data_IF_727337968198
#
_entry.id   IF_727337968198
#
_cell.length_a   1.000
_cell.length_b   1.000
_cell.length_c   1.000
_cell.angle_alpha   90.00
_cell.angle_beta   90.00
_cell.angle_gamma   90.00
#
_symmetry.space_group_name_H-M   'P 1'
#
loop_
_entity.id
_entity.type
_entity.pdbx_description
1 polymer ?
#
# COMPACT_ATOMS: atom_id res chain seq x y z
N UNK A 1 3.07 5.02 10.84
CA UNK A 1 2.55 4.23 10.77
C UNK A 1 1.95 2.86 10.10
N UNK A 2 3.20 2.39 9.68
CA UNK A 2 3.29 0.98 8.53
C UNK A 2 2.36 1.36 7.28
N UNK A 3 2.65 2.08 6.84
CA UNK A 3 1.52 2.30 5.40
C UNK A 3 2.45 1.63 4.40
N UNK A 4 3.78 1.48 4.50
CA UNK A 4 4.58 0.76 3.29
C UNK A 4 4.75 -0.74 3.73
N UNK A 5 4.46 -0.94 5.06
CA UNK A 5 4.40 -2.15 5.68
C UNK A 5 3.38 -2.98 5.03
N UNK A 6 2.10 -2.09 5.10
CA UNK A 6 0.83 -2.53 4.72
C UNK A 6 0.65 -2.37 3.16
N UNK A 7 1.38 -1.58 2.27
CA UNK A 7 1.36 -1.94 0.86
C UNK A 7 2.20 -3.11 0.75
N UNK A 8 3.23 -3.61 1.06
CA UNK A 8 4.33 -4.40 0.83
C UNK A 8 3.16 -5.87 0.84
N UNK A 9 2.41 -6.10 2.35
CA UNK A 9 2.10 -7.27 2.28
C UNK A 9 0.68 -7.22 1.38
N UNK A 10 -0.35 -6.53 1.72
CA UNK A 10 -1.30 -6.38 0.35
C UNK A 10 -1.02 -6.73 -1.20
N UNK A 11 0.38 -6.13 -1.46
CA UNK A 11 0.20 -6.31 -2.93
C UNK A 11 0.96 -7.60 -3.00
N UNK A 12 1.86 -8.24 -2.05
CA UNK A 12 2.11 -9.71 -1.72
C UNK A 12 0.64 -10.99 -1.94
N UNK A 13 -0.18 -10.12 -1.09
CA UNK A 13 -1.38 -10.99 -0.62
C UNK A 13 -2.34 -11.44 -1.93
N UNK A 14 -2.77 -9.83 -2.47
CA UNK A 14 -3.35 -9.70 -4.24
C UNK A 14 -2.20 -11.01 -5.05
N UNK A 15 -1.15 -11.03 -4.92
CA UNK A 15 -0.38 -11.95 -5.94
C UNK A 15 -0.62 -13.12 -5.02
N UNK A 16 -0.78 -14.13 -4.34
CA UNK A 16 -1.11 -14.89 -3.57
C UNK A 16 -2.41 -15.55 -4.29
N UNK A 17 -3.13 -14.65 -4.49
CA UNK A 17 -4.55 -14.59 -4.94
C UNK A 17 -4.77 -15.00 -6.88
N UNK A 18 -3.53 -14.84 -7.25
CA UNK A 18 -3.36 -14.92 -8.63
C UNK A 18 -3.41 -14.17 -9.63
N UNK A 19 -3.40 -12.72 -8.96
CA UNK A 19 -3.25 -11.49 -9.83
C UNK A 19 -1.81 -11.31 -10.06
N UNK A 20 -1.86 -10.45 -10.98
CA UNK A 20 -0.37 -10.06 -11.19
C UNK A 20 -0.64 -8.74 -10.82
N UNK A 21 0.31 -7.93 -10.41
CA UNK A 21 0.77 -7.16 -9.04
C UNK A 21 1.96 -5.98 -9.14
N UNK A 22 1.79 -4.82 -9.50
CA UNK A 22 3.13 -4.16 -9.81
C UNK A 22 2.89 -3.15 -8.00
N UNK A 23 3.91 -2.79 -7.94
CA UNK A 23 4.23 -1.84 -6.63
C UNK A 23 5.23 -0.86 -6.56
N UNK A 24 5.04 0.55 -6.72
CA UNK A 24 5.42 1.44 -6.89
C UNK A 24 5.54 2.19 -5.30
N UNK A 25 7.19 2.43 -4.69
CA UNK A 25 7.42 3.39 -3.93
C UNK A 25 7.43 4.70 -4.66
N UNK A 26 6.19 5.68 -3.98
CA UNK A 26 6.18 6.98 -4.20
C UNK A 26 6.78 7.68 -3.14
N UNK A 27 7.19 6.90 -2.13
CA UNK A 27 7.95 8.09 -0.66
C UNK A 27 9.64 8.11 -1.25
N UNK A 28 9.79 9.42 -1.81
CA UNK A 28 10.88 10.13 -2.65
C UNK A 28 12.01 10.10 -1.35
N UNK A 29 11.62 10.39 0.03
CA UNK A 29 12.07 11.26 0.71
C UNK A 29 12.66 9.93 1.82
N UNK A 30 11.75 8.66 1.82
CA UNK A 30 12.28 7.57 2.66
C UNK A 30 11.83 6.08 1.99
N UNK A 31 12.38 5.96 1.25
CA UNK A 31 12.16 4.58 0.07
C UNK A 31 11.91 3.58 0.85
N UNK A 32 11.38 2.90 0.85
CA UNK A 32 11.59 1.46 1.87
C UNK A 32 11.50 0.01 1.41
N UNK A 33 10.49 -0.34 -0.07
CA UNK A 33 10.26 -0.97 -0.68
C UNK A 33 11.46 -1.76 -0.87
N UNK A 34 12.21 -1.16 -1.18
CA UNK A 34 13.59 -2.07 -2.12
C UNK A 34 14.09 -3.22 -1.08
N UNK A 35 14.34 -2.10 0.54
CA UNK A 35 14.18 -3.52 1.81
C UNK A 35 13.46 -4.28 2.08
N UNK A 36 12.12 -4.20 2.21
CA UNK A 36 11.11 -4.44 2.60
C UNK A 36 11.09 -5.93 2.01
N UNK A 37 11.51 -5.70 -0.01
CA UNK A 37 11.39 -7.04 -0.69
C UNK A 37 12.89 -7.18 -0.73
N UNK A 38 13.84 -7.00 -0.39
CA UNK A 38 15.21 -7.88 -0.21
C UNK A 38 15.65 -7.45 -1.52
N UNK A 39 15.64 -6.33 -2.23
CA UNK A 39 15.67 -5.83 -3.70
C UNK A 39 16.71 -4.74 -3.36
N UNK A 40 17.29 -4.20 -2.01
CA UNK A 40 18.07 -2.67 -2.22
C UNK A 40 19.19 -3.02 -3.30
N UNK A 41 20.43 -3.94 -3.43
CA UNK A 41 21.36 -3.89 -3.91
C UNK A 41 20.73 -4.50 -5.77
N UNK A 42 19.82 -4.75 -6.35
CA UNK A 42 19.11 -4.51 -7.18
C UNK A 42 19.24 -2.90 -8.04
N UNK A 43 19.62 -3.14 -9.18
CA UNK A 43 19.23 -1.90 -10.26
C UNK A 43 18.31 -2.18 -11.47
N UNK A 44 17.49 -1.27 -11.64
CA UNK A 44 17.06 -1.64 -13.17
C UNK A 44 17.43 -1.36 -13.89
N UNK A 45 17.43 -2.10 -15.04
CA UNK A 45 18.20 -2.09 -16.70
C UNK A 45 17.71 -1.56 -17.73
N UNK A 46 17.64 -0.84 -18.34
CA UNK A 46 17.03 0.30 -19.48
C UNK A 46 17.17 -0.61 -21.00
N UNK A 47 16.19 -1.29 -21.80
CA UNK A 47 16.59 -2.12 -22.46
C UNK A 47 16.29 -1.15 -23.82
N UNK A 48 16.24 0.38 -23.92
CA UNK A 48 16.03 0.80 -24.60
C UNK A 48 16.51 2.42 -25.04
N UNK A 49 17.26 2.25 -23.49
CA UNK A 49 17.72 3.32 -23.29
C UNK A 49 16.94 4.73 -22.48
N UNK A 50 15.36 4.61 -22.55
CA UNK A 50 14.58 5.03 -22.14
C UNK A 50 13.61 4.81 -21.13
N UNK A 51 13.49 3.55 -21.26
CA UNK A 51 12.17 2.79 -20.66
C UNK A 51 12.84 1.79 -19.51
N UNK A 52 12.67 1.70 -18.32
CA UNK A 52 13.04 1.06 -16.75
C UNK A 52 12.39 -0.17 -16.71
N UNK A 53 13.28 -1.24 -17.27
CA UNK A 53 12.71 -2.50 -17.04
C UNK A 53 12.33 -2.39 -15.06
N UNK A 54 11.49 -3.02 -14.80
CA UNK A 54 10.59 -3.18 -13.31
C UNK A 54 11.85 -4.21 -12.19
N UNK A 55 12.07 -4.19 -11.40
CA UNK A 55 12.59 -5.08 -10.70
C UNK A 55 11.96 -6.51 -10.24
N UNK A 56 11.86 -7.23 -10.23
CA UNK A 56 11.21 -8.68 -9.97
C UNK A 56 11.42 -9.12 -8.45
N UNK A 57 10.71 -8.66 -7.28
CA UNK A 57 11.11 -9.52 -6.46
C UNK A 57 9.48 -10.28 -5.53
N UNK A 58 9.77 -11.39 -5.30
CA UNK A 58 8.58 -12.16 -4.26
C UNK A 58 7.54 -12.34 -5.52
N UNK A 59 7.61 -12.06 -6.59
CA UNK A 59 6.30 -12.40 -7.82
C UNK A 59 5.99 -11.09 -8.44
N UNK A 60 6.11 -9.98 -7.39
CA UNK A 60 5.79 -8.34 -7.66
C UNK A 60 6.74 -7.60 -9.03
N UNK A 61 6.64 -6.77 -9.47
CA UNK A 61 6.91 -5.99 -10.74
C UNK A 61 6.78 -4.98 -9.67
N UNK A 62 8.39 -4.04 -9.43
CA UNK A 62 8.59 -3.20 -8.23
C UNK A 62 9.26 -2.07 -8.55
N UNK A 63 8.49 -0.93 -8.78
CA UNK A 63 10.31 0.30 -9.32
C UNK A 63 10.11 1.32 -7.68
N UNK A 64 11.31 2.00 -6.96
CA UNK A 64 11.42 2.71 -6.33
C UNK A 64 12.81 3.43 -6.47
N UNK A 65 12.38 4.64 -6.49
CA UNK A 65 13.74 5.56 -6.20
C UNK A 65 14.66 5.63 -5.58
N UNK A 66 14.61 4.20 -4.56
CA UNK A 66 15.88 3.62 -3.77
C UNK A 66 16.48 2.54 -4.63
N UNK A 67 16.09 2.13 -5.67
CA UNK A 67 16.62 1.73 -6.85
C UNK A 67 17.60 2.58 -7.41
N UNK A 68 17.62 3.43 -7.88
CA UNK A 68 18.23 4.50 -8.48
C UNK A 68 19.20 5.21 -7.67
N UNK A 69 18.88 5.48 -6.57
CA UNK A 69 19.42 6.95 -5.93
C UNK A 69 20.69 5.69 -4.68
N UNK A 70 22.17 6.31 -4.71
CA UNK A 70 22.98 5.47 -4.09
C UNK A 70 23.00 6.57 -2.32
N UNK A 71 23.71 5.64 -1.27
CA UNK A 71 23.49 6.77 -0.24
C UNK A 71 25.05 7.70 -0.19
N UNK A 72 25.82 7.70 -1.64
CA UNK A 72 26.79 8.76 -1.75
C UNK A 72 25.74 9.53 -2.67
N UNK A 73 25.28 9.59 -2.90
CA UNK A 73 24.86 10.53 -4.51
C UNK A 73 23.21 11.10 -3.52
N UNK A 74 23.14 11.45 -2.28
CA UNK A 74 21.89 12.10 -1.76
C UNK A 74 21.56 13.36 -2.11
N UNK A 75 20.16 13.65 -3.19
CA UNK A 75 20.06 14.75 -4.27
C UNK A 75 18.92 14.98 -2.98
N UNK A 76 18.90 16.19 -2.63
CA UNK A 76 18.19 17.41 -2.39
C UNK A 76 16.18 17.46 -3.29
N UNK A 77 15.51 16.73 -2.74
CA UNK A 77 14.77 16.49 -3.51
C UNK A 77 13.73 17.96 -3.33
N UNK A 78 13.04 18.61 -4.60
CA UNK A 78 12.18 19.54 -4.28
C UNK A 78 10.79 19.54 -4.42
N UNK A 79 9.53 19.32 -4.19
CA UNK A 79 8.26 18.68 -4.06
C UNK A 79 8.20 19.00 -5.72
N UNK A 80 8.33 20.01 -6.51
CA UNK A 80 8.11 19.77 -8.02
C UNK A 80 9.05 18.68 -8.50
N UNK A 81 10.26 18.63 -8.15
CA UNK A 81 11.22 17.48 -9.03
C UNK A 81 10.57 15.89 -8.65
N UNK A 82 10.20 16.59 -7.10
CA UNK A 82 9.91 14.68 -6.46
C UNK A 82 8.93 14.23 -7.88
N UNK A 83 7.73 14.90 -7.47
CA UNK A 83 6.59 15.23 -8.27
C UNK A 83 7.06 14.31 -9.83
N UNK A 84 7.67 15.00 -10.22
CA UNK A 84 8.31 14.74 -11.65
C UNK A 84 9.08 13.55 -11.57
N UNK A 85 9.80 13.25 -10.90
CA UNK A 85 10.73 11.76 -11.07
C UNK A 85 9.65 10.79 -10.88
N UNK A 86 8.58 10.88 -9.60
CA UNK A 86 7.47 9.63 -9.44
C UNK A 86 6.53 9.62 -10.66
N UNK A 87 6.16 10.60 -11.13
CA UNK A 87 5.57 10.48 -13.15
C UNK A 87 6.21 9.38 -14.05
N UNK A 88 7.85 10.22 -13.88
CA UNK A 88 8.43 9.57 -15.04
C UNK A 88 8.92 8.10 -14.15
N UNK A 89 9.18 7.39 -13.11
CA UNK A 89 9.09 6.43 -13.03
C UNK A 89 7.95 5.58 -13.09
N UNK A 90 6.73 6.00 -12.96
CA UNK A 90 5.29 5.50 -13.14
C UNK A 90 5.15 5.16 -14.88
N UNK A 91 5.33 6.18 -15.43
CA UNK A 91 5.14 6.16 -17.12
C UNK A 91 6.05 5.46 -17.59
N UNK A 92 7.63 5.64 -17.66
CA UNK A 92 8.80 5.10 -18.07
C UNK A 92 9.37 3.70 -17.71
N UNK A 93 8.48 2.57 -16.97
CA UNK A 93 8.56 1.51 -16.26
C UNK A 93 7.68 0.85 -16.98
N UNK A 94 8.39 -0.34 -18.05
CA UNK A 94 7.55 -1.31 -18.81
C UNK A 94 7.33 -2.32 -17.43
N UNK A 95 5.94 -1.71 -17.19
CA UNK A 95 4.88 -2.45 -16.34
C UNK A 95 4.35 -4.15 -17.59
N UNK A 96 5.11 -5.05 -16.76
CA UNK A 96 3.57 -5.93 -17.31
C UNK A 96 2.79 -5.65 -16.74
N UNK A 97 1.78 -6.67 -17.91
CA UNK A 97 -0.07 -6.80 -18.03
C UNK A 97 -0.64 -7.26 -16.56
N UNK A 98 -0.87 -5.86 -15.56
CA UNK A 98 -0.64 -6.01 -14.75
C UNK A 98 -2.04 -5.88 -14.36
N UNK A 99 -3.01 -6.56 -13.43
CA UNK A 99 -4.52 -6.22 -12.70
C UNK A 99 -4.23 -5.42 -11.74
N UNK A 100 -3.14 -4.94 -11.06
CA UNK A 100 -2.97 -4.10 -9.90
C UNK A 100 -1.77 -3.10 -9.73
N UNK A 101 -1.77 -2.01 -9.61
CA UNK A 101 -0.50 -1.15 -8.89
C UNK A 101 -0.94 -0.75 -8.04
N UNK A 102 0.04 -0.88 -7.13
CA UNK A 102 -0.03 -0.31 -5.59
C UNK A 102 1.04 0.69 -5.60
N UNK A 103 -0.04 2.07 -5.23
CA UNK A 103 1.34 2.91 -5.21
C UNK A 103 1.49 3.08 -3.35
N UNK A 104 2.69 2.88 -3.00
CA UNK A 104 3.18 3.41 -1.68
C UNK A 104 2.99 4.67 -1.20
N UNK A 105 1.99 6.12 -1.55
CA UNK A 105 2.79 7.17 -0.95
C UNK A 105 3.07 7.56 -0.27
N UNK A 106 4.02 8.94 -0.20
CA UNK A 106 5.11 9.34 0.45
C UNK A 106 4.03 10.18 2.01
N UNK A 107 4.24 10.14 3.10
CA UNK A 107 3.68 10.45 4.75
C UNK A 107 3.12 11.62 4.51
N UNK A 108 2.09 11.88 4.99
CA UNK A 108 0.98 13.19 5.23
C UNK A 108 0.08 13.08 4.22
N UNK A 109 0.03 15.23 4.07
CA UNK A 109 -1.32 15.49 3.15
C UNK A 109 -0.42 16.52 2.22
N UNK A 110 0.51 16.35 1.88
CA UNK A 110 1.20 17.82 1.07
C UNK A 110 0.78 18.04 0.20
N UNK A 111 1.83 18.81 -0.78
CA UNK A 111 1.56 19.24 -2.21
C UNK A 111 1.93 17.97 -2.89
N UNK A 112 2.84 17.31 -2.36
CA UNK A 112 3.72 15.63 -2.93
C UNK A 112 2.31 14.80 -3.89
N UNK A 113 1.70 14.70 -2.45
CA UNK A 113 0.32 13.71 -2.14
C UNK A 113 -0.50 14.03 -3.34
N UNK A 114 -1.03 15.34 -2.50
CA UNK A 114 -2.52 15.92 -4.06
C UNK A 114 -2.01 15.75 -5.18
N UNK A 115 -0.90 16.26 -5.58
CA UNK A 115 -0.49 16.10 -6.74
C UNK A 115 -0.18 14.57 -7.46
N UNK A 116 0.35 14.13 -6.89
CA UNK A 116 0.04 12.61 -6.97
C UNK A 116 -1.36 11.81 -7.95
N UNK A 117 -2.14 12.01 -6.77
CA UNK A 117 -3.52 11.55 -6.96
C UNK A 117 -4.40 12.42 -7.73
N UNK A 118 -4.26 14.25 -8.08
CA UNK A 118 -4.39 14.60 -9.33
C UNK A 118 -4.16 14.46 -10.69
N UNK A 119 -2.60 13.70 -10.82
CA UNK A 119 -1.91 13.24 -12.67
C UNK A 119 -2.19 12.02 -12.41
N UNK A 120 -2.23 10.91 -11.64
CA UNK A 120 -2.61 9.42 -11.75
C UNK A 120 -3.53 9.20 -11.82
N UNK A 121 -3.72 8.09 -12.35
CA UNK A 121 -5.73 7.34 -12.91
C UNK A 121 -6.11 6.54 -11.36
N UNK A 122 -6.03 6.63 -10.66
CA UNK A 122 -6.22 6.40 -9.05
C UNK A 122 -7.54 5.85 -8.76
N UNK A 123 -7.74 4.73 -9.06
CA UNK A 123 -9.21 4.24 -9.17
C UNK A 123 -9.40 3.88 -7.52
N UNK A 124 -8.42 3.97 -6.66
CA UNK A 124 -9.23 4.09 -5.16
C UNK A 124 -8.08 3.90 -3.95
N UNK A 125 -8.02 4.72 -2.79
CA UNK A 125 -7.53 4.82 -1.96
C UNK A 125 -7.78 3.98 -0.37
N UNK A 126 -6.32 3.29 0.11
CA UNK A 126 -6.68 2.55 1.57
C UNK A 126 -5.97 3.45 2.03
N UNK A 127 -6.66 3.94 3.44
CA UNK A 127 -5.93 5.20 4.49
C UNK A 127 -5.57 3.88 5.42
N UNK A 128 -4.34 4.13 6.08
CA UNK A 128 -3.62 3.43 6.90
C UNK A 128 -3.82 4.05 8.15
N UNK A 129 -3.90 3.90 9.50
CA UNK A 129 -3.61 4.51 10.71
C UNK A 129 -3.90 3.47 11.80
N UNK A 130 -3.00 3.95 12.71
CA UNK A 130 -2.90 3.14 14.41
C UNK A 130 -4.14 3.92 15.33
N UNK A 131 -4.50 2.90 15.88
CA UNK A 131 -5.89 3.39 17.11
C UNK A 131 -5.50 4.88 17.12
N UNK A 132 -4.55 5.04 17.58
CA UNK A 132 -4.43 6.75 18.49
C UNK A 132 -4.66 8.02 17.88
N UNK A 133 -5.56 8.56 19.03
CA UNK A 133 -6.03 9.86 18.47
C UNK A 133 -5.00 10.67 17.16
N UNK A 134 -3.99 10.95 17.63
CA UNK A 134 -3.00 11.81 16.95
C UNK A 134 -3.14 11.05 15.44
N UNK A 135 -2.84 9.73 15.07
CA UNK A 135 -3.07 9.34 13.89
C UNK A 135 -4.06 9.39 13.43
N UNK A 136 -4.75 9.29 13.69
CA UNK A 136 -6.81 9.34 13.43
C UNK A 136 -6.70 10.91 13.27
N UNK A 137 -6.15 11.77 13.41
CA UNK A 137 -6.13 13.42 12.93
C UNK A 137 -5.70 13.03 11.71
N UNK A 138 -4.23 12.76 11.65
CA UNK A 138 -3.88 12.52 10.24
C UNK A 138 -4.69 11.67 9.00
N UNK A 139 -5.09 10.31 9.39
CA UNK A 139 -5.51 10.08 8.40
C UNK A 139 -7.14 10.62 7.75
N UNK A 140 -7.47 11.56 8.80
CA UNK A 140 -8.99 12.29 8.26
C UNK A 140 -8.58 13.09 7.62
N UNK A 141 -7.26 13.85 7.19
CA UNK A 141 -6.99 14.81 6.45
C UNK A 141 -6.76 13.86 5.47
N UNK A 142 -5.84 12.66 5.19
CA UNK A 142 -6.10 11.99 4.43
C UNK A 142 -7.32 11.68 3.77
N UNK A 143 -8.33 11.23 3.93
CA UNK A 143 -9.81 11.29 3.23
C UNK A 143 -9.98 12.18 2.79
N UNK A 144 -10.29 13.59 3.59
CA UNK A 144 -10.56 15.02 2.84
C UNK A 144 -9.69 14.74 1.69
N UNK A 145 -8.71 14.92 1.90
CA UNK A 145 -7.73 15.02 0.85
C UNK A 145 -8.19 14.18 -0.67
N UNK A 146 -8.40 12.87 -0.52
CA UNK A 146 -8.99 11.75 -1.61
C UNK A 146 -10.14 12.42 -1.98
N UNK A 147 -11.20 13.20 -1.41
CA UNK A 147 -12.03 13.19 -1.36
C UNK A 147 -12.55 14.64 -2.38
N UNK A 148 -11.25 15.44 -1.97
CA UNK A 148 -10.92 17.15 -3.14
C UNK A 148 -10.96 16.47 -4.24
N UNK A 149 -9.98 15.39 -4.51
CA UNK A 149 -9.52 14.60 -5.74
C UNK A 149 -10.28 13.87 -6.63
N UNK A 150 -11.09 13.89 -6.29
CA UNK A 150 -12.60 12.49 -6.50
C UNK A 150 -11.75 11.15 -6.47
N UNK A 151 -10.63 10.79 -5.41
CA UNK A 151 -10.81 9.39 -5.62
C UNK A 151 -11.45 8.58 -4.33
N UNK A 152 -11.50 7.59 -4.57
CA UNK A 152 -12.83 6.87 -3.85
C UNK A 152 -11.74 6.33 -2.45
N UNK A 153 -12.23 6.45 -1.51
CA UNK A 153 -11.74 6.36 -0.52
C UNK A 153 -12.26 4.52 -0.19
N UNK A 154 -11.68 3.45 -0.57
CA UNK A 154 -12.13 1.89 -0.32
C UNK A 154 -12.71 1.97 1.03
N UNK A 155 -11.26 2.22 2.18
CA UNK A 155 -11.39 1.93 3.61
C UNK A 155 -10.34 2.32 4.26
N UNK A 156 -10.65 2.15 5.46
CA UNK A 156 -9.50 2.36 6.65
C UNK A 156 -8.92 1.18 7.05
N UNK A 157 -7.32 1.16 6.95
CA UNK A 157 -6.82 0.13 7.70
C UNK A 157 -6.45 0.39 9.27
N UNK A 158 -6.52 -0.26 10.31
CA UNK A 158 -6.00 0.00 11.39
C UNK A 158 -4.84 -1.18 11.42
N UNK A 159 -3.78 -0.25 11.74
CA UNK A 159 -2.40 -0.89 11.98
C UNK A 159 -2.60 -0.71 13.36
N UNK A 160 -1.42 -1.99 13.70
CA UNK A 160 -1.42 -1.80 15.50
C UNK A 160 -2.52 -1.91 16.40
N UNK A 161 -3.32 -2.63 15.97
CA UNK A 161 -4.77 -2.10 16.33
C UNK A 161 -4.76 -2.99 17.87
N UNK A 162 -3.62 -4.25 17.62
CA UNK A 162 -3.63 -5.40 19.47
C UNK A 162 -2.11 -5.13 19.27
N UNK A 163 -1.30 -5.07 20.60
CA UNK A 163 -0.30 -5.94 20.68
C UNK A 163 -0.21 -7.39 21.27
N UNK A 164 0.16 -8.10 20.67
CA UNK A 164 0.39 -9.10 20.62
C UNK A 164 1.92 -10.22 21.11
N UNK A 165 1.86 -10.19 23.00
CA UNK A 165 2.96 -10.33 23.30
C UNK A 165 3.81 -11.79 22.33
N UNK A 166 5.24 -12.03 21.99
CA UNK A 166 5.72 -13.19 21.47
C UNK A 166 6.20 -13.85 22.42
N UNK A 167 5.96 -13.77 23.64
CA UNK A 167 6.53 -15.14 24.85
C UNK A 167 5.30 -15.43 25.66
N UNK A 168 4.10 -15.00 25.69
CA UNK A 168 2.73 -15.33 26.22
C UNK A 168 1.72 -15.41 25.40
N UNK A 169 1.87 -14.69 24.17
CA UNK A 169 0.64 -14.25 23.28
C UNK A 169 -0.52 -13.79 23.82
N UNK A 170 -0.15 -12.68 25.14
CA UNK A 170 -1.12 -11.86 25.67
C UNK A 170 -1.35 -11.43 25.01
N UNK A 171 -2.66 -10.85 24.55
CA UNK A 171 -3.41 -9.07 23.64
C UNK A 171 -3.85 -8.24 24.61
N UNK A 172 -3.04 -7.24 23.88
CA UNK A 172 -3.18 -5.84 24.41
C UNK A 172 -3.40 -4.88 23.60
N UNK A 173 -4.19 -4.01 23.45
CA UNK A 173 -4.68 -2.80 22.95
C UNK A 173 -3.85 -1.65 23.42
N UNK A 174 -2.44 -1.90 23.22
CA UNK A 174 -1.96 -0.62 23.70
C UNK A 174 -1.74 1.08 23.76
N UNK A 175 -2.37 1.05 22.38
CA UNK A 175 -3.03 2.19 21.30
C UNK A 175 -4.24 2.44 21.85
N UNK A 176 -5.03 1.80 22.28
CA UNK A 176 -6.30 2.21 22.34
C UNK A 176 -7.38 1.07 21.69
N UNK A 177 -8.39 1.35 21.20
CA UNK A 177 -9.77 0.76 20.28
C UNK A 177 -10.73 1.53 19.87
N UNK A 178 -11.01 0.81 18.36
CA UNK A 178 -11.95 1.61 18.05
C UNK A 178 -11.91 2.63 17.44
N UNK A 179 -10.77 3.67 16.72
CA UNK A 179 -10.42 4.79 16.78
C UNK A 179 -11.25 4.46 15.17
N UNK A 180 -10.07 3.73 14.46
CA UNK A 180 -10.57 3.72 13.15
C UNK A 180 -12.08 2.98 12.55
N UNK A 181 -12.95 2.70 13.52
CA UNK A 181 -13.73 2.32 12.89
C UNK A 181 -14.54 3.20 13.50
N UNK A 182 -14.92 4.46 13.98
CA UNK A 182 -15.80 5.37 14.31
C UNK A 182 -14.99 6.38 12.83
N UNK A 183 -13.85 6.24 12.45
CA UNK A 183 -13.47 7.47 11.81
C UNK A 183 -14.43 6.90 10.30
N UNK A 184 -14.21 5.24 10.01
CA UNK A 184 -15.15 4.89 8.99
C UNK A 184 -16.35 5.07 8.98
N UNK A 185 -17.06 5.06 10.20
CA UNK A 185 -18.40 5.80 9.89
C UNK A 185 -18.85 6.77 9.78
N UNK A 186 -17.85 7.50 10.50
CA UNK A 186 -18.12 9.23 10.38
C UNK A 186 -18.11 9.81 8.97
N UNK A 187 -17.08 8.94 7.98
CA UNK A 187 -16.65 9.00 6.66
C UNK A 187 -17.52 8.22 5.27
N UNK A 188 -18.70 7.10 5.95
CA UNK A 188 -19.22 6.37 5.04
C UNK A 188 -18.56 5.54 4.58
N UNK A 189 -17.51 5.32 4.83
CA UNK A 189 -16.17 4.08 4.56
C UNK A 189 -16.16 2.79 5.46
N UNK A 190 -15.00 1.83 5.02
CA UNK A 190 -14.92 0.69 5.76
C UNK A 190 -14.28 0.48 6.74
N UNK A 191 -13.96 -0.29 7.96
CA UNK A 191 -12.73 -0.89 8.02
C UNK A 191 -12.54 -1.86 7.90
N UNK A 192 -11.61 -1.73 6.81
CA UNK A 192 -10.86 -2.58 5.75
C UNK A 192 -10.51 -3.90 6.48
N UNK A 193 -9.56 -3.58 7.43
CA UNK A 193 -8.57 -4.88 8.70
C UNK A 193 -8.04 -4.04 9.63
N UNK A 194 -7.58 -4.84 10.67
CA UNK A 194 -7.15 -4.38 11.68
C UNK A 194 -5.64 -5.59 11.99
N UNK A 195 -4.51 -4.90 11.91
CA UNK A 195 -3.12 -5.84 11.83
C UNK A 195 -2.83 -5.35 13.20
N UNK A 196 -2.26 -6.75 13.77
CA UNK A 196 -1.91 -6.42 15.20
C UNK A 196 -0.08 -5.66 15.12
N UNK A 197 0.28 -5.20 16.30
CA UNK A 197 1.55 -5.74 16.12
C UNK A 197 2.05 -6.79 17.02
N UNK A 198 2.88 -6.84 15.97
CA UNK A 198 4.07 -7.98 16.24
C UNK A 198 5.37 -8.33 15.68
N UNK A 199 6.06 -8.50 16.92
CA UNK A 199 7.76 -8.65 16.55
C UNK A 199 7.97 -9.26 15.26
N UNK A 200 7.43 -10.53 14.95
CA UNK A 200 7.63 -10.81 13.44
C UNK A 200 7.51 -10.19 12.21
N UNK A 201 6.40 -9.66 12.30
CA UNK A 201 6.07 -8.56 11.13
C UNK A 201 7.15 -7.78 10.72
N UNK A 202 7.89 -6.89 11.70
CA UNK A 202 8.46 -5.90 11.59
C UNK A 202 10.07 -6.80 11.43
N UNK A 203 10.07 -7.88 12.13
CA UNK A 203 11.53 -9.12 11.13
C UNK A 203 11.55 -9.32 10.11
N UNK A 204 10.55 -9.87 10.13
CA UNK A 204 10.36 -10.34 8.40
C UNK A 204 10.19 -9.12 7.18
N UNK A 205 9.91 -8.02 7.49
CA UNK A 205 10.12 -6.94 5.77
C UNK A 205 11.84 -6.79 6.56
N UNK A 206 12.22 -6.30 7.72
CA UNK A 206 13.50 -5.94 7.87
C UNK A 206 14.52 -7.34 7.22
N UNK A 207 14.11 -8.20 7.28
CA UNK A 207 14.83 -9.67 6.40
C UNK A 207 14.72 -9.45 4.79
N UNK A 208 13.81 -8.50 4.35
CA UNK A 208 13.99 -8.52 2.93
C UNK A 208 12.76 -9.68 2.95
N UNK A 209 12.02 -10.25 3.67
CA UNK A 209 11.00 -11.78 3.40
C UNK A 209 9.70 -11.11 3.88
N UNK A 210 8.45 -10.49 3.39
CA UNK A 210 7.51 -9.87 4.22
C UNK A 210 6.11 -11.39 4.74
N UNK A 211 5.83 -11.00 5.57
CA UNK A 211 5.25 -12.04 6.37
C UNK A 211 4.21 -12.52 5.17
N UNK A 212 3.95 -12.54 4.09
CA UNK A 212 2.93 -13.15 2.82
C UNK A 212 3.90 -14.09 2.97
N UNK A 213 4.85 -13.89 2.39
CA UNK A 213 6.01 -15.29 1.69
C UNK A 213 6.53 -15.85 2.50
N UNK A 214 7.21 -15.27 4.00
CA UNK A 214 7.76 -16.29 5.04
C UNK A 214 7.07 -17.06 6.19
N UNK A 215 5.66 -16.69 6.01
CA UNK A 215 4.63 -17.41 7.02
C UNK A 215 3.82 -17.40 6.48
N UNK A 216 3.12 -18.04 4.85
CA UNK A 216 1.83 -18.21 3.85
C UNK A 216 0.43 -18.81 4.91
N UNK A 217 0.58 -20.02 6.16
CA UNK A 217 0.11 -20.19 6.54
C UNK A 217 -0.23 -19.47 7.88
N UNK A 218 0.44 -18.39 8.80
CA UNK A 218 0.45 -17.43 9.44
C UNK A 218 -1.02 -16.71 9.87
N UNK A 219 -1.47 -17.03 11.44
CA UNK A 219 -2.67 -15.27 11.28
C UNK A 219 -2.65 -14.38 10.65
N UNK A 220 -1.24 -13.83 10.58
CA UNK A 220 -1.24 -12.50 10.03
C UNK A 220 -1.01 -12.53 8.71
N UNK A 221 -0.35 -13.44 7.41
CA UNK A 221 -1.47 -13.75 6.47
C UNK A 221 -2.46 -13.78 6.16
N UNK A 222 -3.12 -14.84 7.02
CA UNK A 222 -4.38 -14.50 6.83
C UNK A 222 -5.38 -13.88 6.50
N UNK A 223 -5.14 -12.84 7.28
CA UNK A 223 -5.30 -11.06 7.88
C UNK A 223 -4.86 -10.33 6.84
N UNK A 224 -3.71 -10.75 6.07
CA UNK A 224 -3.89 -9.54 4.88
C UNK A 224 -4.14 -10.39 3.67
N UNK A 225 -4.77 -11.47 3.62
CA UNK A 225 -5.34 -11.94 2.32
C UNK A 225 -6.71 -11.67 2.21
N UNK A 226 -7.41 -11.28 3.83
CA UNK A 226 -8.70 -10.98 4.40
C UNK A 226 -8.69 -9.48 3.22
N UNK A 227 -7.53 -8.85 3.72
CA UNK A 227 -7.81 -7.59 3.51
C UNK A 227 -7.44 -7.46 1.94
N UNK A 228 -6.79 -8.39 1.24
CA UNK A 228 -6.71 -8.13 -0.57
C UNK A 228 -8.30 -8.54 -0.70
N UNK A 229 -8.97 -9.43 -0.33
CA UNK A 229 -10.75 -9.75 -0.76
C UNK A 229 -11.38 -8.76 -0.87
N UNK A 230 -10.93 -8.00 0.41
CA UNK A 230 -11.94 -6.76 0.95
C UNK A 230 -11.32 -5.57 -0.41
N UNK A 231 -10.35 -5.17 -0.26
CA UNK A 231 -9.99 -3.61 -1.22
C UNK A 231 -10.24 -4.46 -2.67
N UNK A 232 -10.21 -5.68 -3.19
CA UNK A 232 -10.60 -6.36 -4.46
C UNK A 232 -12.07 -6.15 -4.95
N UNK A 233 -13.09 -6.88 -3.66
CA UNK A 233 -14.27 -6.35 -3.53
C UNK A 233 -14.82 -4.84 -3.89
N UNK A 234 -13.84 -4.00 -3.18
CA UNK A 234 -14.43 -2.68 -3.53
C UNK A 234 -13.80 -1.81 -4.73
N UNK A 235 -12.91 -2.35 -5.01
CA UNK A 235 -12.40 -1.68 -6.70
C UNK A 235 -13.54 -2.32 -7.55
N UNK A 236 -13.56 -3.11 -7.57
CA UNK A 236 -15.01 -4.23 -8.36
C UNK A 236 -16.28 -3.27 -8.55
N UNK A 237 -16.68 -2.82 -7.00
CA UNK A 237 -17.81 -1.92 -7.41
C UNK A 237 -17.09 -0.59 -7.54
N UNK A 238 -16.25 -0.09 -7.55
CA UNK A 238 -15.78 1.59 -7.77
C UNK A 238 -15.73 1.78 -9.12
N UNK A 239 -15.29 0.41 -10.09
CA UNK A 239 -15.30 0.51 -11.66
C UNK A 239 -16.60 0.47 -12.45
N UNK A 240 -16.32 0.42 -13.57
CA UNK A 240 -17.29 0.86 -14.65
C UNK A 240 -18.44 0.31 -14.89
N UNK A 241 -18.24 -1.58 -14.40
CA UNK A 241 -18.77 -2.50 -14.70
C UNK A 241 -19.48 -2.59 -13.46
N UNK A 242 -20.91 -1.61 -14.03
CA UNK A 242 -22.20 -2.03 -13.69
C UNK A 242 -22.10 -3.76 -14.12
N UNK A 243 -23.07 -4.15 -12.84
CA UNK A 243 -23.60 -5.60 -13.41
C UNK A 243 -24.37 -5.56 -14.07
N UNK A 244 -24.70 -5.75 -15.43
CA UNK A 244 -25.72 -5.64 -16.16
C UNK A 244 -27.01 -6.92 -15.75
N UNK A 245 -28.14 -5.85 -15.88
CA UNK A 245 -29.49 -6.45 -14.96
C UNK A 245 -29.62 -8.36 -14.77
N UNK A 246 -29.00 -9.31 -13.50
CA UNK A 246 -29.02 -10.56 -13.83
C UNK A 246 -30.68 -10.54 -13.50
N UNK A 247 -30.97 -10.85 -15.14
CA UNK A 247 -32.41 -11.22 -15.38
C UNK A 247 -32.50 -13.09 -14.98
N UNK A 248 -32.59 -13.30 -13.88
CA UNK A 248 -33.36 -14.42 -13.35
C UNK A 248 -34.63 -14.88 -14.18
N UNK A 249 -34.34 -15.99 -14.56
CA UNK A 249 -35.13 -16.98 -15.76
C UNK A 249 -35.66 -18.13 -14.50
N UNK A 250 -36.52 -17.89 -14.27
CA UNK A 250 -37.36 -18.93 -13.45
C UNK A 250 -37.30 -20.17 -14.56
N UNK A 251 -36.70 -21.11 -14.05
CA UNK A 251 -37.39 -22.90 -14.87
C UNK A 251 -38.44 -23.32 -14.39
#
# INVERSE_FOLDING_TARGET
MGKSSTAVNLALALAAEGAKVGILDADIYGPSIPTMLGAENQRPTSPDGTHMAPIMSHGLATNSIGYLVTDDNAMVWRGPMASKALMQMLQETLWPDLDYLVLDMPPGTGDIQLTLAQNIPVTGAVVVTTPQDIALIDAKKGIVMFEKVEVPVLGIVENMSMHICSNCGHHEPIFGTGGAQKLAEQYRTQLLGQMPLHISLREDLDRGTPTVISRPDSEFTAIYRELAGRVAAQLYWQGEVIPGEIAFRAV
#
